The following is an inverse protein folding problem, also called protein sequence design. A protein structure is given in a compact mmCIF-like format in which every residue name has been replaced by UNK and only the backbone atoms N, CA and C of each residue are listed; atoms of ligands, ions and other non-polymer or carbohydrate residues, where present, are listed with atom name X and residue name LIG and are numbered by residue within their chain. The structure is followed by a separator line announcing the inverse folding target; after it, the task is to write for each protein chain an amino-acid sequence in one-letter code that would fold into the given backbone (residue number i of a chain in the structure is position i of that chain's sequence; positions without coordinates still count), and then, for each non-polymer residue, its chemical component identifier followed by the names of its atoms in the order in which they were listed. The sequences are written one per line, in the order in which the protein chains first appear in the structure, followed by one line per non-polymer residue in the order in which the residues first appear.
data_IF_093823920269
#
_entry.id   IF_093823920269
#
_cell.length_a   1.000
_cell.length_b   1.000
_cell.length_c   1.000
_cell.angle_alpha   90.00
_cell.angle_beta   90.00
_cell.angle_gamma   90.00
#
_symmetry.space_group_name_H-M   'P 1'
#
loop_
_entity.id
_entity.type
_entity.pdbx_description
1 polymer ?
#
# COMPACT_ATOMS: atom_id res chain seq x y z
N UNK A 1 -21.38 -59.26 29.71
CA UNK A 1 -21.76 -57.95 29.34
C UNK A 1 -20.30 -57.31 29.28
N UNK A 2 -19.33 -56.84 28.67
CA UNK A 2 -18.44 -56.23 28.30
C UNK A 2 -18.70 -54.54 28.05
N UNK A 3 -18.35 -53.68 29.22
CA UNK A 3 -18.41 -52.09 28.92
C UNK A 3 -17.27 -51.64 27.74
N UNK A 4 -17.47 -51.42 26.33
CA UNK A 4 -16.53 -51.06 25.65
C UNK A 4 -16.29 -49.54 26.10
N UNK A 5 -15.38 -49.08 26.84
CA UNK A 5 -15.43 -47.24 26.91
C UNK A 5 -14.45 -46.85 25.48
N UNK A 6 -15.21 -46.41 24.76
CA UNK A 6 -14.88 -45.32 23.65
C UNK A 6 -14.25 -44.26 24.24
N UNK A 7 -12.73 -44.48 25.05
CA UNK A 7 -11.64 -43.11 24.79
C UNK A 7 -11.32 -43.00 23.18
N UNK A 8 -12.17 -41.57 23.22
CA UNK A 8 -11.84 -40.79 21.96
C UNK A 8 -10.46 -40.66 22.10
N UNK A 9 -9.28 -40.44 21.04
CA UNK A 9 -7.80 -40.19 21.00
C UNK A 9 -7.57 -39.08 21.12
N UNK A 10 -7.22 -38.45 22.44
CA UNK A 10 -6.78 -37.48 22.90
C UNK A 10 -5.43 -37.20 21.48
N UNK A 11 -5.61 -36.75 20.28
CA UNK A 11 -4.52 -36.79 19.64
C UNK A 11 -4.75 -35.80 18.35
N UNK A 12 -6.55 -35.58 18.53
CA UNK A 12 -6.51 -34.80 17.05
C UNK A 12 -7.17 -33.39 17.46
N UNK A 13 -6.74 -32.76 18.98
CA UNK A 13 -6.51 -31.62 19.56
C UNK A 13 -5.00 -30.56 19.47
N UNK A 14 -4.27 -31.57 19.08
CA UNK A 14 -2.48 -31.61 19.10
C UNK A 14 -2.10 -31.33 17.47
N UNK A 15 -3.05 -31.22 16.42
CA UNK A 15 -2.85 -30.97 15.42
C UNK A 15 -3.21 -29.97 14.21
N UNK A 16 -3.92 -28.64 15.52
CA UNK A 16 -4.52 -27.87 14.52
C UNK A 16 -3.61 -26.66 15.41
N UNK A 17 -2.26 -27.18 16.12
CA UNK A 17 -1.80 -25.55 15.94
C UNK A 17 -1.29 -25.20 14.58
N UNK A 18 -1.82 -24.19 14.15
CA UNK A 18 -1.94 -23.61 12.59
C UNK A 18 -0.48 -22.78 13.14
N UNK A 19 0.67 -23.36 11.91
CA UNK A 19 1.82 -22.67 12.25
C UNK A 19 1.55 -21.31 12.15
N UNK A 20 1.69 -20.77 12.98
CA UNK A 20 1.06 -18.94 13.99
C UNK A 20 2.81 -18.10 12.87
N UNK A 21 2.96 -17.68 11.88
CA UNK A 21 3.63 -16.90 11.63
C UNK A 21 3.83 -15.42 12.71
N UNK A 22 5.47 -15.31 13.16
CA UNK A 22 5.79 -14.40 14.11
C UNK A 22 5.43 -13.55 12.93
N UNK A 23 5.23 -12.29 13.43
CA UNK A 23 5.06 -11.31 12.08
C UNK A 23 5.83 -9.53 13.20
N UNK A 24 6.35 -8.75 12.26
CA UNK A 24 6.41 -7.90 13.08
C UNK A 24 5.52 -6.55 12.41
N UNK A 25 5.27 -6.34 13.56
CA UNK A 25 4.10 -5.06 13.21
C UNK A 25 4.51 -3.75 13.30
N UNK A 26 5.06 -3.12 12.38
CA UNK A 26 5.80 -1.99 12.49
C UNK A 26 4.43 -0.47 12.75
N UNK A 27 5.24 0.21 13.42
CA UNK A 27 4.00 1.41 13.92
C UNK A 27 3.84 2.02 12.64
N UNK A 28 2.62 2.21 12.04
CA UNK A 28 2.04 2.94 10.77
C UNK A 28 2.85 4.56 10.88
N UNK A 29 3.28 4.77 9.54
CA UNK A 29 3.57 6.26 9.53
C UNK A 29 2.64 6.86 9.27
N UNK A 30 2.54 8.48 9.92
CA UNK A 30 1.38 9.58 9.79
C UNK A 30 1.74 10.73 8.73
N UNK A 31 1.31 9.80 7.20
CA UNK A 31 1.39 10.70 6.27
C UNK A 31 0.64 11.96 6.23
N UNK A 32 -1.13 11.53 7.09
CA UNK A 32 -1.92 12.48 7.06
C UNK A 32 -1.91 13.28 7.66
N UNK A 33 -1.03 13.83 8.54
CA UNK A 33 -0.06 14.86 9.35
C UNK A 33 -1.36 14.45 10.42
N UNK A 34 -2.28 14.16 10.73
CA UNK A 34 -2.67 14.38 12.28
C UNK A 34 -2.62 13.55 13.23
N UNK A 35 -2.15 14.21 14.41
CA UNK A 35 -1.88 12.74 15.29
C UNK A 35 -2.36 12.07 16.06
N UNK A 36 -4.01 12.52 16.18
CA UNK A 36 -5.34 11.44 16.42
C UNK A 36 -5.18 10.15 15.71
N UNK A 37 -4.34 10.23 14.82
CA UNK A 37 -5.16 8.49 13.65
C UNK A 37 -4.59 7.74 14.42
N UNK A 38 -3.01 7.32 14.70
CA UNK A 38 -2.36 6.33 15.07
C UNK A 38 -2.99 5.83 16.06
N UNK A 39 -3.56 6.17 17.36
CA UNK A 39 -4.00 5.61 18.41
C UNK A 39 -5.14 5.01 18.24
N UNK A 40 -5.58 5.62 17.15
CA UNK A 40 -7.27 5.00 16.76
C UNK A 40 -6.91 3.68 16.43
N UNK A 41 -5.91 4.17 15.05
CA UNK A 41 -6.01 2.35 13.59
C UNK A 41 -5.21 1.66 14.37
N UNK A 42 -3.86 2.16 15.07
CA UNK A 42 -3.08 0.65 15.01
C UNK A 42 -3.32 0.07 16.36
N UNK A 43 -4.67 -0.27 17.29
CA UNK A 43 -5.10 -1.40 18.25
C UNK A 43 -5.71 -2.29 16.99
N UNK A 44 -7.00 -1.53 15.87
CA UNK A 44 -7.83 -2.35 15.27
C UNK A 44 -6.69 -3.02 14.01
N UNK A 45 -5.89 -2.54 13.79
CA UNK A 45 -4.78 -3.09 12.72
C UNK A 45 -4.67 -4.43 13.74
N UNK A 46 -3.85 -4.42 15.19
CA UNK A 46 -2.95 -5.16 15.51
C UNK A 46 -4.21 -6.40 16.43
N UNK A 47 -5.62 -6.31 16.15
CA UNK A 47 -6.63 -7.02 16.50
C UNK A 47 -7.28 -8.21 15.66
N UNK A 48 -7.49 -6.99 14.04
CA UNK A 48 -7.34 -7.68 12.38
C UNK A 48 -6.22 -8.86 12.62
N UNK A 49 -4.95 -8.39 12.73
CA UNK A 49 -3.69 -9.33 12.13
C UNK A 49 -4.53 -10.45 13.30
N UNK A 50 -4.17 -10.41 14.60
CA UNK A 50 -4.38 -11.74 15.46
C UNK A 50 -6.02 -12.37 15.39
N UNK A 51 -6.58 -11.83 14.64
CA UNK A 51 -7.99 -12.56 14.31
C UNK A 51 -7.93 -13.43 12.95
N UNK A 52 -7.03 -12.64 12.60
CA UNK A 52 -6.44 -13.66 11.47
C UNK A 52 -4.92 -15.02 11.41
N UNK A 53 -4.89 -15.07 12.57
CA UNK A 53 -4.13 -16.23 13.28
C UNK A 53 -2.42 -15.67 13.31
N UNK A 54 -2.37 -14.53 13.00
CA UNK A 54 -0.53 -14.00 13.24
C UNK A 54 -0.43 -13.67 14.84
N UNK A 55 0.72 -13.84 14.87
CA UNK A 55 1.47 -13.98 16.26
C UNK A 55 2.57 -12.91 16.18
N UNK A 56 2.70 -11.58 16.55
CA UNK A 56 2.70 -10.04 16.65
C UNK A 56 3.88 -9.98 17.43
N UNK A 57 5.07 -9.60 17.22
CA UNK A 57 6.30 -9.24 17.79
C UNK A 57 5.55 -7.96 18.99
N UNK A 58 5.80 -8.31 20.11
CA UNK A 58 5.38 -7.63 21.43
C UNK A 58 6.25 -5.98 21.43
N UNK A 59 4.99 -5.04 20.94
CA UNK A 59 5.62 -3.49 20.98
C UNK A 59 6.79 -3.38 21.77
N UNK A 60 6.40 -3.50 23.09
CA UNK A 60 7.93 -3.31 24.40
C UNK A 60 8.94 -3.66 23.84
N UNK A 61 9.45 -4.81 23.19
CA UNK A 61 10.22 -5.50 22.33
C UNK A 61 10.90 -4.75 21.16
N UNK A 62 9.98 -4.49 20.08
CA UNK A 62 9.91 -3.25 18.90
C UNK A 62 11.02 -2.27 18.99
N UNK A 63 10.22 -1.24 20.20
CA UNK A 63 10.00 -0.17 20.02
C UNK A 63 11.76 -0.04 20.49
N UNK A 64 12.58 -0.66 21.24
CA UNK A 64 14.07 -0.54 21.73
C UNK A 64 14.94 -1.03 20.53
N UNK A 65 14.12 -2.14 19.90
CA UNK A 65 14.61 -2.29 18.61
C UNK A 65 14.88 -0.82 17.50
N UNK A 66 13.73 -0.58 17.10
CA UNK A 66 13.71 0.53 15.85
C UNK A 66 14.64 1.73 16.97
N UNK A 67 14.91 2.31 17.67
CA UNK A 67 15.41 3.24 18.43
C UNK A 67 17.12 3.03 18.66
N UNK A 68 17.36 1.28 18.82
CA UNK A 68 18.92 0.98 18.54
C UNK A 68 19.55 0.93 17.21
N UNK A 69 18.69 0.62 16.61
CA UNK A 69 18.76 0.67 14.40
C UNK A 69 18.60 1.59 14.01
N UNK A 70 18.19 2.77 14.45
CA UNK A 70 17.72 4.38 14.40
C UNK A 70 16.70 3.96 13.15
N UNK A 71 15.88 3.35 12.90
CA UNK A 71 14.89 3.20 12.18
C UNK A 71 13.66 4.06 12.23
N UNK A 72 13.70 4.99 11.31
CA UNK A 72 12.86 6.23 11.45
C UNK A 72 11.67 6.10 10.59
N UNK A 73 12.12 5.89 9.57
CA UNK A 73 10.67 5.60 8.03
C UNK A 73 10.55 4.01 8.42
N UNK A 74 9.46 3.70 9.31
CA UNK A 74 8.87 2.78 9.31
C UNK A 74 8.00 2.04 8.15
N UNK A 75 7.20 2.55 7.09
CA UNK A 75 6.70 2.54 6.31
C UNK A 75 7.71 2.33 4.92
N UNK A 76 8.89 2.27 4.87
CA UNK A 76 9.53 2.03 4.39
C UNK A 76 11.38 1.56 4.44
N UNK A 77 10.95 0.06 4.54
CA UNK A 77 12.33 -0.40 5.01
C UNK A 77 13.06 -1.10 4.20
N UNK A 78 14.44 -1.23 4.38
CA UNK A 78 15.87 -1.65 3.64
C UNK A 78 15.52 -3.17 3.90
N UNK A 79 16.60 -3.57 3.07
CA UNK A 79 16.90 -5.09 3.55
C UNK A 79 17.69 -5.24 4.69
N UNK A 80 18.50 -4.68 4.63
CA UNK A 80 18.98 -4.44 5.45
C UNK A 80 18.10 -4.35 7.09
N UNK A 81 17.86 -3.58 7.18
CA UNK A 81 16.37 -3.20 8.56
C UNK A 81 15.89 -4.73 8.41
N UNK A 82 14.91 -5.58 7.54
CA UNK A 82 14.35 -6.48 7.29
C UNK A 82 15.06 -7.73 7.85
N UNK A 83 16.35 -7.56 7.70
CA UNK A 83 17.02 -8.95 7.93
C UNK A 83 17.54 -9.00 9.58
N UNK A 84 17.83 -7.27 9.87
CA UNK A 84 17.44 -6.99 11.43
C UNK A 84 16.68 -7.37 12.23
N UNK A 85 15.34 -7.13 11.75
CA UNK A 85 13.76 -7.87 12.20
C UNK A 85 14.19 -9.45 12.69
N UNK A 86 14.64 -10.21 11.10
CA UNK A 86 14.81 -11.61 11.46
C UNK A 86 15.52 -11.54 12.39
N UNK A 87 16.67 -11.23 12.48
CA UNK A 87 18.43 -11.71 13.25
C UNK A 87 17.21 -11.55 14.52
N UNK A 88 16.69 -10.63 15.08
CA UNK A 88 16.21 -10.17 16.48
C UNK A 88 15.25 -10.78 16.83
N UNK A 89 14.23 -10.95 15.81
CA UNK A 89 13.26 -11.76 16.43
C UNK A 89 12.43 -13.16 15.91
N UNK A 90 13.18 -13.51 14.72
CA UNK A 90 12.75 -14.64 14.25
C UNK A 90 11.82 -14.28 13.23
N UNK A 91 11.40 -13.32 13.17
CA UNK A 91 9.83 -12.73 12.07
C UNK A 91 10.26 -13.18 10.63
N UNK A 92 9.63 -13.62 9.80
CA UNK A 92 9.64 -14.08 8.58
C UNK A 92 9.02 -13.32 7.86
N UNK A 93 8.45 -12.43 8.33
CA UNK A 93 7.96 -11.21 7.70
C UNK A 93 7.78 -10.20 8.58
N UNK A 94 7.32 -8.61 7.75
CA UNK A 94 7.49 -7.51 8.04
C UNK A 94 6.48 -6.69 7.68
N UNK A 95 5.37 -6.40 8.63
CA UNK A 95 4.02 -5.44 8.11
C UNK A 95 4.15 -3.90 8.52
N UNK A 96 4.76 -3.47 6.89
CA UNK A 96 4.37 -1.86 7.08
C UNK A 96 3.51 -1.06 6.67
N UNK A 97 3.00 0.01 6.98
CA UNK A 97 1.99 1.02 6.37
C UNK A 97 2.15 2.39 7.01
N UNK A 98 1.21 2.97 6.42
CA UNK A 98 0.75 4.46 6.80
C UNK A 98 -0.78 5.15 6.67
N UNK A 99 -1.05 6.09 7.37
CA UNK A 99 -2.35 6.65 7.60
C UNK A 99 -2.28 7.66 6.42
N UNK A 100 -3.00 7.49 5.27
CA UNK A 100 -2.64 8.25 4.10
C UNK A 100 -3.53 9.81 4.29
N UNK A 101 -4.97 9.65 4.33
CA UNK A 101 -5.71 10.16 4.93
C UNK A 101 -6.25 10.09 6.61
N UNK A 102 -6.85 11.29 6.69
CA UNK A 102 -7.51 10.97 8.22
C UNK A 102 -8.07 12.62 8.20
N UNK A 103 -9.45 12.87 8.02
CA UNK A 103 -10.27 13.75 8.06
C UNK A 103 -11.33 13.85 9.32
N UNK A 104 -11.17 14.36 10.38
CA UNK A 104 -11.95 14.17 11.57
C UNK A 104 -13.35 15.23 11.26
N UNK A 105 -14.15 14.82 11.36
CA UNK A 105 -15.31 15.29 10.69
C UNK A 105 -16.41 14.81 11.14
N UNK A 106 -17.77 15.38 11.66
CA UNK A 106 -18.64 15.08 12.23
C UNK A 106 -19.99 15.10 11.46
N UNK A 107 -19.57 15.35 10.06
CA UNK A 107 -20.54 15.53 8.95
C UNK A 107 -20.34 13.96 8.35
N UNK A 108 -19.00 13.98 7.41
CA UNK A 108 -18.40 12.97 6.57
C UNK A 108 -16.84 12.99 7.18
N UNK A 109 -16.53 12.15 8.09
CA UNK A 109 -15.27 11.68 8.66
C UNK A 109 -14.83 10.80 7.30
N UNK A 110 -13.03 10.91 7.23
CA UNK A 110 -12.81 10.16 6.24
C UNK A 110 -11.19 9.62 6.34
N UNK A 111 -10.89 8.43 5.99
CA UNK A 111 -9.76 7.73 6.13
C UNK A 111 -9.04 6.79 5.04
N UNK A 112 -8.10 6.66 4.45
CA UNK A 112 -6.70 6.49 3.83
C UNK A 112 -6.05 5.67 4.38
N UNK A 113 -5.63 3.94 3.76
CA UNK A 113 -4.59 3.57 4.59
C UNK A 113 -3.66 2.47 3.35
N UNK A 114 -2.66 2.47 3.70
CA UNK A 114 -1.89 1.48 2.38
C UNK A 114 -0.93 1.24 3.36
N UNK A 115 -0.95 -0.54 2.92
CA UNK A 115 -0.05 -1.25 3.91
C UNK A 115 0.34 -2.52 3.14
N UNK A 116 1.89 -2.96 3.51
CA UNK A 116 2.22 -3.86 2.36
C UNK A 116 2.88 -5.29 3.98
N UNK A 117 2.96 -6.55 3.58
CA UNK A 117 3.95 -7.44 4.17
C UNK A 117 4.89 -7.72 3.57
N UNK A 118 6.03 -7.16 3.78
CA UNK A 118 7.58 -7.85 2.94
C UNK A 118 8.25 -8.63 3.89
N UNK A 119 8.72 -9.95 3.17
CA UNK A 119 9.54 -10.80 3.47
C UNK A 119 11.08 -10.58 3.90
N UNK A 120 11.21 -10.74 5.12
CA UNK A 120 12.20 -10.59 6.08
C UNK A 120 13.41 -11.30 5.23
N UNK A 121 13.43 -12.15 4.89
CA UNK A 121 14.45 -13.15 3.58
C UNK A 121 15.07 -12.31 3.12
N UNK A 122 14.39 -11.71 2.08
CA UNK A 122 14.95 -11.33 1.05
C UNK A 122 14.31 -9.79 0.38
N UNK A 123 13.08 -9.60 1.09
CA UNK A 123 12.78 -8.11 0.84
C UNK A 123 11.20 -8.06 -0.03
N UNK A 124 11.16 -9.36 -0.63
CA UNK A 124 10.02 -9.45 -1.47
C UNK A 124 8.51 -9.06 -1.04
N UNK A 125 7.84 -8.14 -1.63
CA UNK A 125 6.70 -7.91 -1.28
C UNK A 125 5.47 -9.03 -1.25
N UNK A 126 5.23 -9.90 -0.34
CA UNK A 126 3.93 -10.99 -0.26
C UNK A 126 2.34 -10.54 -0.30
N UNK A 127 2.08 -9.02 0.33
CA UNK A 127 0.78 -9.11 0.63
C UNK A 127 1.01 -7.26 -0.03
N UNK A 128 0.34 -6.67 -0.47
CA UNK A 128 0.00 -5.03 -0.44
C UNK A 128 -1.61 -4.66 -1.11
N UNK A 129 -2.27 -3.82 0.29
CA UNK A 129 -3.30 -3.32 -0.64
C UNK A 129 -3.12 -1.56 -0.12
N UNK A 130 -4.39 -0.88 -0.65
CA UNK A 130 -4.64 0.54 -0.11
C UNK A 130 -6.06 0.57 0.11
N UNK A 131 -6.80 1.33 1.10
CA UNK A 131 -8.11 1.04 0.68
C UNK A 131 -8.27 2.64 1.63
N UNK A 132 -9.53 3.85 0.79
CA UNK A 132 -9.77 4.69 1.45
C UNK A 132 -11.29 4.60 1.64
N UNK A 133 -12.35 5.25 2.57
CA UNK A 133 -13.40 4.98 2.81
C UNK A 133 -13.55 6.83 3.35
N UNK A 134 -15.27 6.73 3.03
CA UNK A 134 -15.60 8.27 3.62
C UNK A 134 -16.66 7.87 4.20
N UNK A 135 -17.72 8.52 5.41
CA UNK A 135 -18.58 8.22 6.05
C UNK A 135 -19.80 8.38 5.02
N UNK A 136 -19.61 9.17 4.18
CA UNK A 136 -20.78 9.29 2.85
C UNK A 136 -20.94 7.74 2.21
N UNK A 137 -19.88 7.11 2.02
CA UNK A 137 -19.49 5.64 1.80
C UNK A 137 -21.18 4.64 2.27
N UNK A 138 -21.58 4.57 3.21
CA UNK A 138 -22.63 4.43 3.96
C UNK A 138 -23.60 4.91 3.97
N UNK A 139 -23.86 5.84 3.39
CA UNK A 139 -25.31 6.53 3.13
C UNK A 139 -26.24 5.98 2.16
N UNK A 140 -27.41 5.79 3.20
CA UNK A 140 -28.60 4.69 2.28
C UNK A 140 -30.10 6.15 1.85
N UNK A 141 -30.88 5.65 1.28
CA UNK A 141 -32.35 6.62 1.19
C UNK A 141 -32.35 7.28 2.51
N UNK A 142 -32.47 8.62 2.19
CA UNK A 142 -32.73 9.70 3.20
C UNK A 142 -31.69 9.88 3.92
N UNK A 143 -30.41 9.61 3.37
CA UNK A 143 -29.60 10.03 4.19
C UNK A 143 -29.23 8.85 5.42
N UNK A 144 -29.44 7.68 5.55
CA UNK A 144 -29.66 6.89 6.85
C UNK A 144 -28.34 5.92 6.71
N UNK A 145 -27.70 5.72 7.91
CA UNK A 145 -26.89 4.49 7.49
C UNK A 145 -25.04 5.32 7.27
N UNK A 146 -24.79 6.49 7.08
CA UNK A 146 -24.11 7.78 7.35
C UNK A 146 -23.32 7.14 8.34
N UNK A 147 -21.95 6.99 8.31
CA UNK A 147 -21.16 6.72 9.49
C UNK A 147 -20.87 8.20 9.60
N UNK A 148 -20.45 8.62 10.95
CA UNK A 148 -20.21 9.85 11.35
C UNK A 148 -19.04 10.26 12.46
N UNK A 149 -19.30 8.77 12.99
CA UNK A 149 -17.97 8.32 13.67
C UNK A 149 -16.79 8.27 13.15
N UNK A 150 -15.42 9.40 12.90
CA UNK A 150 -14.36 8.15 12.60
C UNK A 150 -14.40 7.41 13.17
N UNK A 151 -14.28 7.02 14.98
CA UNK A 151 -13.89 5.51 15.07
C UNK A 151 -14.39 4.19 14.25
N UNK A 152 -15.76 4.55 14.42
CA UNK A 152 -16.59 3.30 13.39
C UNK A 152 -16.28 3.11 12.35
N UNK A 153 -15.77 4.60 11.45
CA UNK A 153 -15.26 4.41 9.94
C UNK A 153 -13.73 4.07 10.12
N UNK A 154 -12.75 4.30 11.09
CA UNK A 154 -11.99 3.47 11.47
C UNK A 154 -11.94 1.86 11.25
N UNK A 155 -12.76 1.19 11.64
CA UNK A 155 -13.27 -0.06 11.96
C UNK A 155 -13.59 -0.36 10.53
N UNK A 156 -14.19 -0.02 9.81
CA UNK A 156 -14.69 -0.33 8.30
C UNK A 156 -13.67 -0.35 6.92
N UNK A 157 -12.39 1.19 7.24
CA UNK A 157 -11.40 0.68 6.95
C UNK A 157 -10.29 -0.01 6.81
N UNK A 158 -10.22 -0.76 8.01
CA UNK A 158 -9.44 -1.93 8.70
C UNK A 158 -9.59 -3.23 8.17
N UNK A 159 -10.98 -3.07 8.01
CA UNK A 159 -12.10 -4.39 7.25
C UNK A 159 -11.63 -4.04 5.87
N UNK A 160 -12.03 -3.28 5.14
CA UNK A 160 -11.08 -3.27 3.89
C UNK A 160 -9.87 -3.65 3.59
N UNK A 161 -8.84 -2.91 4.26
CA UNK A 161 -7.99 -2.76 3.98
C UNK A 161 -6.64 -4.10 4.20
N UNK A 162 -7.59 -4.78 5.01
CA UNK A 162 -7.17 -6.45 5.45
C UNK A 162 -7.76 -7.67 5.01
N UNK A 163 -9.18 -7.38 4.08
CA UNK A 163 -10.17 -7.89 3.05
C UNK A 163 -9.10 -9.17 2.62
N UNK A 164 -8.25 -8.73 1.80
CA UNK A 164 -7.42 -9.39 1.01
C UNK A 164 -6.38 -10.07 1.59
N UNK A 165 -5.95 -9.90 2.77
CA UNK A 165 -4.74 -10.77 3.35
C UNK A 165 -5.18 -12.22 4.09
N UNK A 166 -4.19 -13.10 3.32
CA UNK A 166 -4.73 -14.37 3.89
C UNK A 166 -4.50 -14.37 5.55
N UNK A 167 -4.92 -15.78 5.84
CA UNK A 167 -4.70 -16.60 7.07
C UNK A 167 -3.62 -16.50 7.32
N UNK A 168 -2.77 -16.41 8.62
CA UNK A 168 -1.70 -17.08 8.85
C UNK A 168 -0.83 -18.50 8.87
N UNK A 169 -0.02 -18.90 7.97
CA UNK A 169 0.30 -20.29 7.44
C UNK A 169 -0.24 -20.33 5.67
N UNK A 170 -1.18 -19.46 5.22
CA UNK A 170 -2.15 -19.63 4.14
C UNK A 170 -0.45 -18.75 3.06
N UNK A 171 -0.43 -19.25 1.73
CA UNK A 171 0.14 -18.43 1.00
C UNK A 171 -0.82 -17.45 0.22
N UNK A 172 0.05 -16.33 0.40
CA UNK A 172 -0.91 -15.32 -0.43
C UNK A 172 -1.47 -15.65 -1.53
N UNK A 173 -2.67 -15.30 -1.60
CA UNK A 173 -3.02 -15.57 -3.53
C UNK A 173 -3.18 -14.50 -4.29
N UNK A 174 -2.23 -15.14 -4.92
CA UNK A 174 -1.75 -14.33 -6.19
C UNK A 174 -2.89 -13.39 -6.92
N UNK A 175 -2.42 -12.45 -7.22
CA UNK A 175 -3.18 -11.14 -7.23
C UNK A 175 -3.75 -11.31 -8.56
N UNK A 176 -5.12 -11.61 -8.39
CA UNK A 176 -5.78 -11.87 -9.48
C UNK A 176 -6.36 -10.27 -10.51
N UNK A 177 -5.87 -10.72 -12.12
CA UNK A 177 -6.32 -8.99 -12.62
C UNK A 177 -7.70 -8.69 -12.43
N UNK A 178 -8.40 -7.84 -11.29
CA UNK A 178 -9.72 -7.35 -11.34
C UNK A 178 -9.88 -6.53 -13.29
N UNK A 179 -10.39 -7.39 -13.60
CA UNK A 179 -11.05 -6.70 -15.08
C UNK A 179 -11.49 -4.88 -14.38
N UNK A 180 -10.94 -3.81 -15.13
CA UNK A 180 -11.77 -2.71 -14.82
C UNK A 180 -12.88 -2.88 -15.55
N UNK A 181 -14.20 -2.91 -14.35
CA UNK A 181 -15.96 -2.31 -15.43
C UNK A 181 -15.40 -1.04 -16.37
N UNK A 182 -15.53 -1.25 -17.73
CA UNK A 182 -15.78 -0.62 -18.60
C UNK A 182 -16.66 1.03 -18.28
N UNK A 183 -16.08 1.89 -18.11
CA UNK A 183 -16.50 3.60 -18.18
C UNK A 183 -15.03 4.69 -17.83
N UNK A 184 -15.44 5.45 -18.75
CA UNK A 184 -13.97 6.41 -19.53
C UNK A 184 -13.63 7.38 -18.36
N UNK A 185 -12.23 7.11 -18.96
CA UNK A 185 -11.33 8.32 -18.39
C UNK A 185 -10.46 9.27 -18.84
N UNK A 186 -10.91 10.35 -19.06
CA UNK A 186 -11.11 11.67 -19.88
C UNK A 186 -9.79 11.92 -20.54
N UNK A 187 -8.27 11.17 -20.78
CA UNK A 187 -7.07 11.44 -21.17
C UNK A 187 -6.29 10.01 -20.89
N UNK A 188 -6.21 9.39 -21.78
CA UNK A 188 -5.31 7.96 -21.87
C UNK A 188 -3.99 8.51 -22.96
N UNK A 189 -3.15 9.30 -22.23
CA UNK A 189 -2.17 9.47 -23.12
C UNK A 189 -0.91 8.30 -22.50
N UNK A 190 -0.76 7.44 -22.90
CA UNK A 190 0.66 6.32 -22.53
C UNK A 190 1.29 6.19 -23.38
N UNK A 191 2.41 6.22 -23.25
CA UNK A 191 3.65 5.17 -24.51
C UNK A 191 4.48 4.03 -23.79
N UNK A 192 4.34 2.96 -24.40
CA UNK A 192 5.12 2.08 -24.41
C UNK A 192 5.96 1.37 -25.35
N UNK A 193 7.35 0.82 -24.69
CA UNK A 193 7.86 0.60 -25.77
C UNK A 193 8.30 -1.22 -25.16
N UNK A 194 8.42 -1.76 -26.83
CA UNK A 194 8.06 -3.58 -27.08
C UNK A 194 9.09 -4.39 -26.02
N UNK A 195 10.38 -3.78 -25.15
CA UNK A 195 11.30 -3.67 -24.40
C UNK A 195 10.50 -4.17 -23.20
N UNK A 196 9.94 -4.16 -22.89
CA UNK A 196 8.54 -4.54 -21.76
C UNK A 196 7.78 -5.75 -22.02
N UNK A 197 7.74 -6.54 -23.35
CA UNK A 197 7.48 -7.84 -23.90
C UNK A 197 8.88 -8.96 -23.83
N UNK A 198 9.81 -8.20 -23.60
CA UNK A 198 11.06 -9.22 -23.34
C UNK A 198 10.72 -10.27 -21.97
N UNK A 199 11.68 -11.72 -22.58
CA UNK A 199 11.58 -13.11 -21.62
C UNK A 199 12.09 -12.47 -20.39
N UNK A 200 11.10 -12.32 -19.56
CA UNK A 200 11.47 -12.61 -17.89
C UNK A 200 10.54 -11.52 -16.96
N UNK A 201 10.24 -11.59 -15.68
CA UNK A 201 9.85 -11.11 -14.76
C UNK A 201 10.85 -10.09 -14.25
N UNK A 202 10.35 -8.84 -14.74
CA UNK A 202 11.33 -7.81 -14.67
C UNK A 202 10.95 -7.26 -12.86
N UNK A 203 11.94 -7.08 -12.44
CA UNK A 203 12.42 -6.60 -11.27
C UNK A 203 11.82 -4.98 -10.94
N UNK A 204 10.79 -4.38 -10.71
CA UNK A 204 10.38 -2.73 -10.74
C UNK A 204 10.45 -2.39 -9.40
N UNK A 205 11.09 -1.07 -9.73
CA UNK A 205 11.48 0.06 -7.94
C UNK A 205 10.27 1.01 -8.44
N UNK A 206 9.76 0.84 -6.80
CA UNK A 206 8.92 2.36 -7.36
C UNK A 206 9.78 3.21 -6.33
N UNK A 207 9.84 4.31 -7.24
CA UNK A 207 11.06 5.83 -5.91
C UNK A 207 10.06 6.49 -5.65
N UNK A 208 10.67 7.23 -4.58
CA UNK A 208 9.88 8.12 -3.93
C UNK A 208 9.20 9.55 -5.22
N UNK A 209 7.86 9.80 -5.30
CA UNK A 209 7.22 10.52 -6.09
C UNK A 209 7.18 12.04 -5.98
N UNK A 210 7.69 12.67 -6.74
CA UNK A 210 8.03 14.22 -7.06
C UNK A 210 6.65 14.67 -6.22
N UNK A 211 6.50 15.94 -5.67
CA UNK A 211 5.21 16.35 -4.91
C UNK A 211 5.51 17.73 -5.40
N UNK A 212 4.35 18.05 -6.69
CA UNK A 212 4.01 19.15 -7.19
C UNK A 212 3.77 19.97 -6.83
N UNK A 213 2.26 19.70 -5.82
CA UNK A 213 1.16 19.78 -5.49
C UNK A 213 1.50 20.79 -4.38
N UNK A 214 -0.04 21.22 -3.55
CA UNK A 214 0.29 21.98 -2.42
C UNK A 214 -0.05 21.09 -1.21
N UNK A 215 -0.55 20.13 -1.57
CA UNK A 215 -0.52 19.04 -0.17
C UNK A 215 0.73 18.12 0.44
N UNK A 216 1.03 18.88 1.35
CA UNK A 216 2.18 18.00 2.17
C UNK A 216 2.24 16.57 2.03
N UNK A 217 3.34 15.61 1.66
CA UNK A 217 3.43 14.36 1.94
C UNK A 217 2.38 13.30 0.40
N UNK A 218 1.68 14.21 -0.56
CA UNK A 218 0.89 13.61 -1.20
C UNK A 218 1.93 12.64 -2.54
N UNK A 219 3.10 12.91 -2.51
CA UNK A 219 4.55 12.03 -3.42
C UNK A 219 4.40 10.83 -2.64
N UNK A 220 4.19 10.94 -1.16
CA UNK A 220 4.88 10.08 -0.19
C UNK A 220 3.08 9.12 -0.26
N UNK A 221 2.38 9.66 -0.09
CA UNK A 221 0.87 8.76 -0.75
C UNK A 221 0.62 7.86 -2.23
N UNK A 222 1.13 8.54 -2.92
CA UNK A 222 1.24 8.56 -4.10
C UNK A 222 1.96 7.26 -4.38
N UNK A 223 3.34 6.91 -4.14
CA UNK A 223 4.35 6.35 -3.78
C UNK A 223 3.63 4.83 -3.40
N UNK A 224 3.34 5.33 -2.15
CA UNK A 224 2.32 3.80 -1.19
C UNK A 224 1.57 3.36 -2.41
N UNK A 225 0.21 4.16 -2.39
CA UNK A 225 -0.63 3.60 -3.27
C UNK A 225 -0.50 3.12 -4.72
N UNK A 226 0.25 3.32 -5.37
CA UNK A 226 1.33 2.65 -6.54
C UNK A 226 1.86 1.51 -6.66
N UNK A 227 2.65 1.30 -5.64
CA UNK A 227 3.13 0.36 -5.17
C UNK A 227 2.01 -0.84 -4.50
N UNK A 228 1.09 -0.45 -4.12
CA UNK A 228 0.40 -1.60 -3.92
C UNK A 228 -0.59 -1.99 -5.22
N UNK A 229 -0.91 -1.10 -5.99
CA UNK A 229 -1.41 -1.08 -7.35
C UNK A 229 -0.60 -1.71 -8.49
N UNK A 230 0.52 -1.65 -8.50
CA UNK A 230 1.54 -2.05 -9.40
C UNK A 230 1.39 -3.26 -8.77
N UNK A 231 1.64 -3.89 -7.61
CA UNK A 231 1.78 -5.14 -7.03
C UNK A 231 0.71 -6.00 -7.27
N UNK A 232 -0.28 -5.44 -7.18
CA UNK A 232 -1.72 -5.81 -7.49
C UNK A 232 -2.51 -6.46 -8.79
N UNK A 233 -1.78 -5.78 -9.87
CA UNK A 233 -1.28 -6.26 -11.44
C UNK A 233 -0.44 -7.51 -11.61
N UNK A 234 0.59 -7.76 -10.80
CA UNK A 234 1.21 -8.84 -11.18
C UNK A 234 1.71 -9.43 -12.40
N UNK A 235 2.03 -8.29 -12.96
CA UNK A 235 2.63 -8.12 -13.96
C UNK A 235 4.35 -7.89 -13.82
N UNK A 236 4.85 -7.74 -12.56
CA UNK A 236 6.42 -7.62 -12.47
C UNK A 236 6.86 -8.14 -10.78
N UNK A 237 7.84 -8.53 -10.79
CA UNK A 237 8.11 -8.34 -9.03
C UNK A 237 8.21 -7.07 -8.76
N UNK A 238 7.56 -6.66 -7.70
CA UNK A 238 7.77 -5.03 -7.14
C UNK A 238 8.69 -5.14 -6.28
N UNK A 239 9.45 -4.40 -6.34
CA UNK A 239 10.52 -3.75 -5.34
C UNK A 239 10.12 -2.73 -3.90
N UNK A 240 10.21 -2.91 -3.23
CA UNK A 240 9.50 -2.23 -1.52
C UNK A 240 10.36 -1.05 -1.72
N UNK A 241 9.72 0.58 -1.74
CA UNK A 241 10.68 1.36 -1.96
C UNK A 241 11.80 1.84 -0.47
N UNK A 242 11.47 1.04 0.57
CA UNK A 242 12.81 1.28 1.20
C UNK A 242 14.27 0.58 0.73
N UNK A 243 13.95 -0.42 -0.19
CA UNK A 243 15.03 -0.77 -0.69
C UNK A 243 15.76 0.04 -1.85
N UNK A 244 15.13 1.08 -2.75
CA UNK A 244 15.80 1.50 -4.06
C UNK A 244 16.44 3.07 -3.09
N UNK A 245 15.77 3.47 -1.95
CA UNK A 245 15.46 4.21 -1.31
C UNK A 245 17.08 4.10 -0.39
N UNK A 246 17.39 2.99 0.16
CA UNK A 246 18.65 3.10 1.12
C UNK A 246 19.87 3.08 0.02
N UNK A 247 19.60 2.12 -1.10
CA UNK A 247 20.52 2.29 -1.94
C UNK A 247 21.16 3.70 -3.11
N UNK A 248 20.29 4.73 -3.24
CA UNK A 248 20.00 6.09 -3.31
C UNK A 248 21.01 6.43 -2.61
N UNK A 249 20.45 6.59 -0.92
CA UNK A 249 21.49 6.84 0.02
C UNK A 249 22.62 6.90 0.11
N UNK A 250 22.93 5.53 -0.30
CA UNK A 250 24.36 4.89 -0.28
C UNK A 250 25.01 5.79 -1.19
N UNK A 251 24.46 6.17 -1.99
CA UNK A 251 25.27 6.27 -3.61
C UNK A 251 25.25 8.29 -3.12
N UNK A 252 24.94 8.68 -2.09
CA UNK A 252 24.57 10.19 -1.82
C UNK A 252 23.64 10.99 -2.81
N UNK A 253 22.86 10.29 -3.67
CA UNK A 253 22.11 10.74 -4.86
C UNK A 253 20.14 10.76 -4.02
N UNK A 254 19.90 12.09 -4.59
CA UNK A 254 18.41 12.36 -3.83
C UNK A 254 17.55 11.20 -4.52
N UNK A 255 16.57 10.95 -4.26
CA UNK A 255 15.30 10.17 -5.08
C UNK A 255 14.81 10.87 -5.93
N UNK A 256 14.79 12.06 -6.01
CA UNK A 256 14.25 13.03 -7.11
C UNK A 256 14.58 13.57 -8.28
N UNK A 257 16.54 13.14 -8.12
CA UNK A 257 16.91 13.79 -9.16
C UNK A 257 16.70 13.09 -10.37
N UNK A 258 17.29 13.67 -11.46
CA UNK A 258 17.85 12.88 -12.27
C UNK A 258 19.06 12.01 -12.41
N UNK A 259 18.59 10.82 -13.04
CA UNK A 259 19.11 9.59 -12.71
C UNK A 259 20.54 9.60 -13.84
N UNK A 260 21.46 9.96 -14.12
CA UNK A 260 22.82 9.82 -15.06
C UNK A 260 22.90 7.97 -15.12
N UNK A 261 23.14 7.46 -16.06
CA UNK A 261 23.04 6.00 -16.73
C UNK A 261 23.89 5.08 -15.44
N UNK A 262 24.88 6.06 -14.72
CA UNK A 262 25.84 5.52 -13.89
C UNK A 262 25.11 5.33 -12.32
N UNK A 263 24.44 5.65 -12.31
CA UNK A 263 23.37 5.99 -10.79
C UNK A 263 22.91 4.41 -11.49
N UNK A 264 21.73 4.12 -12.75
CA UNK A 264 20.90 3.33 -12.89
C UNK A 264 21.57 1.86 -12.78
N UNK A 265 22.66 2.02 -13.39
CA UNK A 265 23.69 0.91 -13.52
C UNK A 265 23.83 0.12 -12.12
N UNK A 266 24.50 1.06 -11.19
CA UNK A 266 24.46 0.77 -9.91
C UNK A 266 23.48 0.11 -9.12
N UNK A 267 22.06 0.94 -9.26
CA UNK A 267 21.08 0.13 -8.85
C UNK A 267 20.76 -1.00 -9.06
N UNK A 268 21.10 -1.33 -10.67
CA UNK A 268 20.54 -2.73 -11.30
C UNK A 268 22.14 -3.75 -10.38
N UNK A 269 22.96 -3.14 -10.57
CA UNK A 269 23.83 -4.12 -9.64
C UNK A 269 24.35 -4.37 -8.30
N UNK A 270 23.75 -3.76 -7.23
CA UNK A 270 23.08 -3.59 -6.10
C UNK A 270 21.71 -3.79 -5.92
N UNK A 271 20.73 -4.23 -6.23
CA UNK A 271 19.74 -3.94 -5.90
C UNK A 271 18.63 -5.21 -6.95
N UNK A 272 19.17 -5.33 -8.12
CA UNK A 272 19.13 -6.07 -8.87
C UNK A 272 17.37 -5.62 -9.60
N UNK A 273 17.42 -4.24 -9.48
CA UNK A 273 16.26 -3.64 -10.31
C UNK A 273 16.78 -3.20 -11.47
N UNK A 274 15.49 -3.87 -12.47
CA UNK A 274 15.85 -4.19 -13.96
C UNK A 274 14.87 -2.55 -14.70
N UNK A 275 14.03 -1.95 -13.54
CA UNK A 275 13.71 -0.69 -14.08
C UNK A 275 13.05 0.15 -13.09
N UNK A 276 12.94 1.43 -13.16
CA UNK A 276 12.40 2.37 -12.11
C UNK A 276 11.07 2.73 -12.48
N UNK A 277 10.24 2.67 -11.94
CA UNK A 277 9.07 3.52 -12.09
C UNK A 277 9.25 4.97 -11.08
N UNK A 278 8.94 6.04 -11.86
CA UNK A 278 9.16 7.71 -11.18
C UNK A 278 7.76 8.68 -11.32
N UNK A 279 7.81 9.44 -10.77
CA UNK A 279 6.70 10.75 -12.04
C UNK A 279 6.64 11.54 -10.96
N UNK A 280 5.65 12.71 -11.05
CA UNK A 280 5.09 13.75 -10.40
C UNK A 280 3.77 14.06 -10.08
N UNK A 281 3.62 14.55 -8.81
CA UNK A 281 1.65 14.99 -8.69
C UNK A 281 1.99 16.11 -8.49
N UNK A 282 0.83 16.65 -9.73
CA UNK A 282 0.82 18.15 -9.66
C UNK A 282 -0.41 18.33 -8.98
N UNK A 283 -1.26 17.83 -8.66
CA UNK A 283 -2.96 17.96 -8.48
C UNK A 283 -3.21 17.38 -7.42
N UNK A 284 -3.40 17.44 -6.18
CA UNK A 284 -3.50 16.76 -4.78
C UNK A 284 -4.83 17.28 -4.26
N UNK A 285 -6.08 17.30 -4.13
CA UNK A 285 -7.38 17.95 -3.68
C UNK A 285 -8.15 16.86 -2.86
N UNK A 286 -8.27 16.38 -1.67
CA UNK A 286 -8.96 15.33 -0.88
C UNK A 286 -10.14 15.67 -0.73
N UNK A 287 -10.76 16.85 -1.37
CA UNK A 287 -11.94 17.30 -1.24
C UNK A 287 -12.51 17.42 -0.25
N UNK A 288 -12.08 17.54 0.98
CA UNK A 288 -12.24 17.99 2.87
C UNK A 288 -12.58 19.72 2.95
N UNK A 289 -13.81 20.30 1.41
CA UNK A 289 -14.62 21.06 2.19
C UNK A 289 -15.54 20.89 2.98
N UNK A 290 -16.10 22.47 4.15
CA UNK A 290 -16.70 22.09 5.05
C UNK A 290 -18.11 22.21 4.71
N UNK A 291 -18.57 22.27 3.87
CA UNK A 291 -19.49 23.19 3.44
C UNK A 291 -20.85 22.61 2.38
N UNK A 292 -20.06 22.01 0.99
CA UNK A 292 -20.06 21.09 0.29
C UNK A 292 -18.87 19.81 0.28
N UNK A 293 -19.87 18.88 -0.33
CA UNK A 293 -18.64 18.15 -1.19
C UNK A 293 -18.05 17.71 -2.03
N UNK A 294 -17.21 18.55 -1.58
CA UNK A 294 -16.12 18.42 -2.85
C UNK A 294 -15.29 17.42 -3.40
N UNK A 295 -15.39 17.08 -4.35
CA UNK A 295 -15.15 16.03 -4.98
C UNK A 295 -13.65 15.36 -4.78
N UNK A 296 -13.31 14.50 -4.35
CA UNK A 296 -11.32 14.47 -4.70
C UNK A 296 -10.73 14.73 -6.37
N UNK A 297 -9.34 15.50 -6.27
CA UNK A 297 -9.24 15.74 -7.46
C UNK A 297 -7.61 15.03 -7.39
N UNK A 298 -6.96 14.48 -8.67
CA UNK A 298 -5.83 14.46 -9.09
C UNK A 298 -5.24 14.61 -10.01
N UNK A 299 -3.93 14.97 -10.14
CA UNK A 299 -3.52 14.95 -11.84
C UNK A 299 -1.82 14.73 -11.55
N UNK A 300 -1.32 13.26 -12.24
CA UNK A 300 -0.35 13.23 -11.94
C UNK A 300 0.16 12.44 -13.05
N UNK A 301 1.46 12.02 -13.20
CA UNK A 301 2.35 11.26 -14.45
C UNK A 301 3.38 10.09 -13.99
N UNK A 302 3.54 9.42 -14.59
CA UNK A 302 4.10 8.44 -14.66
C UNK A 302 5.02 7.79 -15.57
N UNK A 303 6.55 7.97 -15.55
CA UNK A 303 7.39 7.05 -16.31
C UNK A 303 7.97 5.81 -15.61
N UNK A 304 8.45 4.75 -16.43
CA UNK A 304 9.59 3.59 -16.19
C UNK A 304 10.54 3.77 -17.16
N UNK A 305 11.97 4.09 -16.16
CA UNK A 305 12.93 3.68 -17.36
C UNK A 305 13.58 2.55 -16.86
N UNK A 306 14.52 2.11 -17.99
CA UNK A 306 15.03 0.48 -17.92
C UNK A 306 16.59 1.04 -17.49
N UNK A 307 16.72 0.47 -16.51
CA UNK A 307 17.57 0.35 -15.32
C UNK A 307 19.49 0.25 -16.52
N UNK A 308 19.60 -0.28 -17.26
CA UNK A 308 20.54 -0.77 -18.24
C UNK A 308 21.02 0.04 -19.62
N UNK A 309 20.01 0.35 -20.20
CA UNK A 309 19.13 1.58 -20.99
C UNK A 309 19.73 2.91 -20.81
N UNK A 310 19.11 3.17 -19.81
CA UNK A 310 18.27 4.83 -19.40
C UNK A 310 17.03 4.57 -20.59
N UNK A 311 16.54 3.79 -21.45
CA UNK A 311 15.83 4.11 -22.20
C UNK A 311 14.39 4.36 -20.93
N UNK A 312 13.24 5.37 -21.33
CA UNK A 312 11.84 5.59 -21.34
C UNK A 312 11.28 3.91 -21.61
N UNK A 313 10.46 3.12 -21.04
CA UNK A 313 10.03 1.99 -21.50
C UNK A 313 8.72 2.63 -21.48
N UNK A 314 8.22 3.08 -20.52
CA UNK A 314 6.15 3.23 -20.35
C UNK A 314 6.37 4.68 -19.55
N UNK A 315 5.32 5.44 -20.31
CA UNK A 315 5.13 7.01 -19.75
C UNK A 315 3.35 6.82 -19.89
N UNK A 316 2.69 6.96 -18.57
CA UNK A 316 1.42 7.68 -18.97
C UNK A 316 1.09 9.09 -18.07
N UNK A 317 -0.18 9.59 -18.05
CA UNK A 317 -0.07 10.34 -17.32
C UNK A 317 -2.15 10.17 -17.35
N UNK A 318 -2.06 10.57 -15.80
CA UNK A 318 -3.58 10.21 -15.64
C UNK A 318 -4.05 11.67 -14.36
N UNK A 319 -5.54 12.00 -14.70
CA UNK A 319 -5.93 13.03 -14.43
C UNK A 319 -7.49 12.66 -13.70
N UNK A 320 -8.31 12.86 -12.96
CA UNK A 320 -9.43 12.53 -12.33
C UNK A 320 -10.17 13.38 -11.07
N UNK A 321 -11.60 13.61 -11.14
CA UNK A 321 -11.90 13.82 -10.29
C UNK A 321 -13.12 12.49 -9.33
N UNK A 322 -12.97 12.98 -8.30
CA UNK A 322 -14.55 11.87 -7.97
C UNK A 322 -15.70 11.66 -8.71
N UNK A 323 -16.15 12.95 -9.18
CA UNK A 323 -17.34 13.15 -9.57
C UNK A 323 -17.18 12.20 -11.17
N UNK A 324 -16.09 12.18 -11.99
CA UNK A 324 -16.34 11.41 -13.37
C UNK A 324 -16.95 10.21 -12.85
N UNK A 325 -17.19 9.16 -11.89
CA UNK A 325 -17.75 7.69 -11.53
C UNK A 325 -19.43 8.44 -11.37
N UNK A 326 -19.70 9.35 -11.34
CA UNK A 326 -21.11 9.59 -11.06
C UNK A 326 -21.87 9.05 -12.48
N UNK A 327 -23.34 8.33 -11.98
CA UNK A 327 -24.28 7.47 -12.34
C UNK A 327 -25.45 8.10 -12.96
N UNK A 328 -26.07 8.45 -11.42
CA UNK A 328 -27.20 9.46 -11.31
C UNK A 328 -27.30 10.07 -9.65
N UNK A 329 -27.95 10.94 -9.39
CA UNK A 329 -28.31 11.19 -7.77
C UNK A 329 -26.92 11.01 -6.65
N UNK A 330 -25.82 11.59 -7.79
CA UNK A 330 -24.76 11.20 -6.19
C UNK A 330 -24.20 9.58 -6.25
N UNK A 331 -24.59 8.74 -6.73
CA UNK A 331 -24.68 7.31 -6.88
C UNK A 331 -23.58 7.10 -7.65
N UNK A 332 -22.33 6.44 -7.43
CA UNK A 332 -21.16 6.50 -8.27
C UNK A 332 -20.17 7.37 -8.05
N UNK A 333 -20.02 7.89 -7.23
CA UNK A 333 -19.17 9.30 -6.67
C UNK A 333 -18.08 8.44 -6.05
N UNK A 334 -16.85 9.10 -6.49
CA UNK A 334 -15.82 8.39 -5.86
C UNK A 334 -15.54 9.15 -4.87
N UNK A 335 -15.62 9.40 -3.09
CA UNK A 335 -15.78 10.21 -2.62
C UNK A 335 -13.79 10.22 -1.50
N UNK A 336 -13.73 9.49 -1.30
CA UNK A 336 -12.49 9.07 -0.92
C UNK A 336 -11.10 9.33 -1.65
N UNK A 337 -10.07 10.42 -1.58
CA UNK A 337 -8.70 10.38 -2.25
C UNK A 337 -8.25 9.02 -2.73
N UNK A 338 -8.06 8.65 -1.05
CA UNK A 338 -6.92 6.78 -2.26
C UNK A 338 -7.78 6.06 -2.84
N UNK A 339 -9.10 6.02 -2.94
CA UNK A 339 -10.26 5.01 -3.68
C UNK A 339 -9.93 5.73 -5.16
N UNK A 340 -10.14 6.91 -5.34
CA UNK A 340 -9.61 7.63 -6.82
C UNK A 340 -8.44 7.60 -7.01
N UNK A 341 -6.89 7.99 -6.72
CA UNK A 341 -5.99 7.53 -7.23
C UNK A 341 -5.93 5.59 -7.52
N UNK A 342 -6.26 5.32 -6.39
CA UNK A 342 -6.30 3.46 -7.40
C UNK A 342 -6.95 3.84 -8.23
N UNK A 343 -8.54 4.00 -8.89
CA UNK A 343 -8.95 4.28 -10.04
C UNK A 343 -8.05 4.81 -10.95
N UNK A 344 -7.35 5.90 -10.68
CA UNK A 344 -6.92 6.51 -11.48
C UNK A 344 -5.66 6.13 -11.78
N UNK A 345 -4.74 5.16 -11.07
CA UNK A 345 -3.01 4.52 -10.94
C UNK A 345 -3.79 3.04 -12.04
N UNK A 346 -5.08 2.40 -11.73
CA UNK A 346 -5.19 1.15 -12.70
C UNK A 346 -5.57 1.36 -14.06
N UNK A 347 -6.85 3.05 -14.45
CA UNK A 347 -6.64 2.67 -15.54
C UNK A 347 -4.76 3.61 -16.20
N UNK A 348 -4.48 3.84 -16.00
CA UNK A 348 -3.28 4.28 -16.37
C UNK A 348 -2.21 2.58 -16.46
N UNK A 349 -2.56 1.98 -15.39
CA UNK A 349 -1.47 0.75 -15.32
C UNK A 349 -2.11 -0.26 -16.45
N UNK A 350 -3.44 -0.04 -17.38
CA UNK A 350 -3.77 -0.84 -18.21
C UNK A 350 -2.96 -0.34 -19.78
N UNK A 351 -2.27 0.89 -19.63
CA UNK A 351 -1.51 0.91 -20.58
C UNK A 351 0.22 -0.11 -20.66
N UNK A 352 0.05 -0.65 -19.50
CA UNK A 352 1.24 -1.82 -19.05
C UNK A 352 0.64 -3.25 -19.79
#
# INVERSE_FOLDING_TARGET
MALVTLLAPCSMLQAYAQDRKLLALLPFENVSGSVSSLPIIMPLVQQTLRSKGYEIVAPEKLEPFLLRHRIRNTGMLSRAQLNNLRQEFGTDVALVGSVDLFHESEQNPQWGLSSRIASTVDGTILWAESAGLTGGDFTRVLGLGTIRSPTRLAEEVVKALFRSLPASGTPPAQPSPTSPGWRTMRSRYGYRNALLDSAGSWRVAVLLIENASERPGAGRILTDVLTTTLFQRGRFAVVDPGEPNDALAALGVAPHESFDLATLTELKKRAGIDALVLGTVYRYNEGLKREATTSPEVALDIRMIHAESGKIVWVASGEGTGDDYQIVLDFGVVRSMVSLLRRVLQGMLETL
#
